data_IF_550681864326
#
_entry.id   IF_550681864326
#
_cell.length_a   1.000
_cell.length_b   1.000
_cell.length_c   1.000
_cell.angle_alpha   90.00
_cell.angle_beta   90.00
_cell.angle_gamma   90.00
#
_symmetry.space_group_name_H-M   'P 1'
#
loop_
_entity.id
_entity.type
_entity.pdbx_description
1 polymer ?
#
# COMPACT_ATOMS: atom_id res chain seq x y z
N UNK A 1 5.50 -10.48 -6.23
CA UNK A 1 4.34 -11.58 -6.56
C UNK A 1 2.92 -10.77 -7.12
N UNK A 2 3.77 -9.67 -8.14
CA UNK A 2 2.48 -9.32 -8.48
C UNK A 2 1.63 -10.03 -9.76
N UNK A 3 0.18 -10.38 -10.19
CA UNK A 3 -0.17 -10.90 -10.76
C UNK A 3 -0.73 -12.28 -10.21
N UNK A 4 -0.16 -12.84 -9.16
CA UNK A 4 -0.32 -14.44 -8.78
C UNK A 4 -1.38 -14.82 -8.06
N UNK A 5 -2.74 -14.07 -8.17
CA UNK A 5 -3.95 -14.83 -7.94
C UNK A 5 -3.91 -14.89 -5.97
N UNK A 6 -2.83 -13.94 -5.48
CA UNK A 6 -2.76 -13.60 -3.83
C UNK A 6 -4.36 -13.40 -3.41
N UNK A 7 -5.01 -13.82 -2.27
CA UNK A 7 -6.26 -13.58 -1.65
C UNK A 7 -5.70 -13.12 -0.50
N UNK A 8 -6.86 -12.80 1.00
CA UNK A 8 -6.68 -12.38 1.81
C UNK A 8 -5.93 -13.64 2.48
N UNK A 9 -6.51 -14.57 2.29
CA UNK A 9 -5.77 -15.75 3.17
C UNK A 9 -4.20 -16.22 3.06
N UNK A 10 -3.67 -15.91 1.75
CA UNK A 10 -2.13 -15.63 1.73
C UNK A 10 -1.38 -14.36 2.76
N UNK A 11 -2.53 -13.24 2.81
CA UNK A 11 -1.73 -12.21 3.70
C UNK A 11 -0.95 -12.46 5.18
N UNK A 12 -2.07 -13.53 5.74
CA UNK A 12 -1.03 -13.91 7.45
C UNK A 12 0.18 -14.68 7.08
N UNK A 13 0.63 -15.83 6.73
CA UNK A 13 2.00 -15.69 6.19
C UNK A 13 2.70 -14.74 5.69
N UNK A 14 2.09 -13.93 4.87
CA UNK A 14 2.80 -12.66 4.32
C UNK A 14 3.38 -11.78 5.52
N UNK A 15 2.29 -11.76 6.56
CA UNK A 15 2.99 -10.46 7.67
C UNK A 15 3.90 -11.22 8.45
N UNK A 16 3.63 -12.20 8.35
CA UNK A 16 4.61 -13.25 9.39
C UNK A 16 6.03 -13.44 8.65
N UNK A 17 6.29 -13.09 7.42
CA UNK A 17 7.67 -12.97 6.76
C UNK A 17 7.98 -11.23 6.71
N UNK A 18 7.06 -10.21 6.74
CA UNK A 18 7.65 -9.06 7.32
C UNK A 18 8.00 -8.59 8.39
N UNK A 19 7.38 -9.51 9.33
CA UNK A 19 8.06 -9.12 10.77
C UNK A 19 8.94 -10.02 10.96
N UNK A 20 9.48 -10.86 10.34
CA UNK A 20 10.98 -11.67 10.53
C UNK A 20 12.11 -11.59 9.47
N UNK A 21 11.85 -10.88 8.63
CA UNK A 21 12.44 -10.35 7.38
C UNK A 21 12.96 -9.54 7.29
N UNK A 22 14.15 -9.74 6.26
CA UNK A 22 15.13 -7.86 6.13
C UNK A 22 15.10 -7.83 4.70
N UNK A 23 12.87 -8.05 4.22
CA UNK A 23 12.55 -7.67 2.94
C UNK A 23 12.64 -6.18 3.15
N UNK A 24 12.99 -5.37 2.14
CA UNK A 24 13.26 -3.96 2.23
C UNK A 24 12.17 -3.94 1.11
N UNK A 25 11.65 -4.93 -0.05
CA UNK A 25 10.69 -4.53 -1.28
C UNK A 25 10.04 -5.55 -1.72
N UNK A 26 8.45 -4.97 -1.05
CA UNK A 26 7.29 -5.82 -1.30
C UNK A 26 6.34 -5.24 -2.63
N UNK A 27 5.96 -6.33 -3.35
CA UNK A 27 5.49 -5.96 -5.01
C UNK A 27 4.43 -6.88 -4.85
N UNK A 28 3.11 -6.55 -4.79
CA UNK A 28 1.62 -7.29 -4.28
C UNK A 28 0.75 -7.06 -5.43
N UNK A 29 0.90 -5.75 -6.24
CA UNK A 29 0.11 -5.29 -6.95
C UNK A 29 -0.90 -6.12 -8.19
N UNK A 30 -2.11 -5.86 -8.36
CA UNK A 30 -2.72 -6.41 -8.85
C UNK A 30 -2.96 -8.36 -8.54
N UNK A 31 -3.21 -8.05 -6.99
CA UNK A 31 -3.57 -9.33 -6.48
C UNK A 31 -5.29 -8.76 -5.65
N UNK A 32 -6.39 -10.27 -5.29
CA UNK A 32 -7.24 -9.67 -5.01
C UNK A 32 -7.30 -9.13 -3.34
N UNK A 33 -6.35 -8.98 -2.76
CA UNK A 33 -6.07 -8.83 -1.60
C UNK A 33 -7.36 -8.57 -0.57
N UNK A 34 -8.02 -7.15 -0.97
CA UNK A 34 -8.97 -6.96 -0.54
C UNK A 34 -8.83 -6.03 1.21
N UNK A 35 -9.83 -5.54 1.55
CA UNK A 35 -9.03 -5.07 3.00
C UNK A 35 -8.96 -5.67 3.99
N UNK A 36 -9.20 -6.64 4.33
CA UNK A 36 -8.87 -8.15 5.01
C UNK A 36 -7.64 -8.14 4.95
N UNK A 37 -7.10 -8.52 3.59
CA UNK A 37 -5.65 -9.01 3.09
C UNK A 37 -4.22 -7.71 3.53
N UNK A 38 -4.98 -6.38 3.18
CA UNK A 38 -4.47 -5.40 3.56
C UNK A 38 -4.24 -5.35 5.12
N UNK A 39 -5.23 -5.16 6.20
CA UNK A 39 -5.17 -5.45 7.60
C UNK A 39 -4.20 -6.47 8.19
N UNK A 40 -4.16 -7.38 7.58
CA UNK A 40 -3.09 -8.52 7.90
C UNK A 40 -1.93 -7.85 7.50
N UNK A 41 -1.93 -7.19 6.62
CA UNK A 41 0.26 -6.99 5.97
C UNK A 41 0.31 -5.60 7.22
N UNK A 42 -0.82 -4.88 7.27
CA UNK A 42 -0.36 -4.14 8.32
C UNK A 42 -0.02 -4.82 9.86
N UNK A 43 -0.73 -5.44 10.09
CA UNK A 43 -0.15 -6.12 11.41
C UNK A 43 2.03 -6.89 11.44
N UNK A 44 1.55 -7.49 9.95
CA UNK A 44 3.22 -7.17 10.26
C UNK A 44 4.37 -5.78 9.88
N UNK A 45 3.36 -4.60 9.32
CA UNK A 45 3.96 -3.96 9.38
C UNK A 45 4.10 -3.11 10.70
N UNK A 46 4.04 -2.97 11.94
CA UNK A 46 3.40 -2.59 12.85
C UNK A 46 4.62 -3.52 13.87
N UNK A 47 5.10 -4.41 13.09
CA UNK A 47 5.88 -5.56 14.34
C UNK A 47 6.85 -5.23 14.08
N UNK A 48 7.95 -5.49 14.89
CA UNK A 48 9.24 -5.14 15.22
C UNK A 48 10.14 -6.57 14.79
N UNK A 49 11.42 -6.81 14.03
CA UNK A 49 11.74 -5.48 13.14
C UNK A 49 11.44 -5.82 11.61
N UNK A 50 10.07 -4.93 11.41
CA UNK A 50 9.93 -4.64 9.68
C UNK A 50 10.83 -3.85 9.44
N UNK A 51 11.63 -4.17 8.30
CA UNK A 51 12.17 -3.26 7.81
C UNK A 51 12.09 -2.87 5.83
N UNK A 52 10.72 -2.64 5.78
CA UNK A 52 10.19 -2.73 4.22
C UNK A 52 10.16 -1.38 4.33
N UNK A 53 10.82 -0.63 3.01
CA UNK A 53 10.86 0.10 2.25
C UNK A 53 10.07 0.80 1.52
N UNK A 54 9.56 -0.39 0.44
CA UNK A 54 8.81 -0.16 -0.39
C UNK A 54 7.62 -0.64 -0.20
N UNK A 55 6.37 -0.84 -0.37
CA UNK A 55 4.92 -1.20 -0.57
C UNK A 55 4.29 -0.99 -1.77
N UNK A 56 3.98 -2.12 -2.55
CA UNK A 56 3.15 -1.99 -3.36
C UNK A 56 2.01 -2.82 -3.92
N UNK A 57 0.62 -2.05 -3.57
CA UNK A 57 -0.48 -2.80 -3.75
C UNK A 57 -1.62 -2.09 -4.59
N UNK A 58 -0.70 -1.46 -5.81
CA UNK A 58 -1.70 -1.14 -7.23
C UNK A 58 -2.90 -2.32 -7.64
N UNK A 59 -3.98 -1.71 -7.48
CA UNK A 59 -5.12 -2.55 -7.90
C UNK A 59 -5.16 -4.20 -7.07
N UNK A 60 -5.25 -3.34 -5.84
CA UNK A 60 -5.64 -4.63 -4.98
C UNK A 60 -6.74 -4.68 -3.99
N UNK A 61 -8.12 -3.63 -4.96
CA UNK A 61 -9.43 -3.39 -4.25
C UNK A 61 -9.06 -3.09 -2.81
N UNK A 62 -8.22 -2.44 -2.67
CA UNK A 62 -8.39 -1.43 -1.53
C UNK A 62 -9.10 -0.56 -1.10
N UNK A 63 -10.26 0.06 -0.03
CA UNK A 63 -10.92 0.33 -0.25
C UNK A 63 -10.68 1.16 0.71
N UNK A 64 -11.66 2.23 1.73
CA UNK A 64 -11.34 3.39 2.64
C UNK A 64 -10.75 3.00 3.98
N UNK A 65 -11.33 1.15 3.84
CA UNK A 65 -10.93 0.97 5.35
C UNK A 65 -9.64 0.14 5.35
N UNK A 66 -9.31 -0.39 4.29
CA UNK A 66 -7.98 -0.66 4.01
C UNK A 66 -7.22 0.33 3.86
N UNK A 67 -7.40 1.56 3.51
CA UNK A 67 -6.55 2.73 3.16
C UNK A 67 -6.42 3.29 4.79
N UNK A 68 -7.02 2.98 5.05
CA UNK A 68 -7.02 4.02 6.93
C UNK A 68 -6.49 3.06 7.57
N UNK A 69 -6.20 1.55 7.49
CA UNK A 69 -5.42 0.96 8.52
C UNK A 69 -3.78 0.58 8.15
N UNK A 70 -3.51 1.09 6.94
CA UNK A 70 -2.18 1.71 5.94
C UNK A 70 -1.53 2.92 6.57
N UNK A 71 -2.74 3.61 6.87
CA UNK A 71 -2.19 4.90 7.50
C UNK A 71 -2.08 4.52 9.41
N UNK A 72 -3.11 3.62 10.17
CA UNK A 72 -2.23 3.69 11.37
C UNK A 72 -1.16 2.62 11.30
N UNK A 73 -0.73 2.28 10.57
CA UNK A 73 0.42 1.24 10.13
C UNK A 73 1.67 2.24 10.64
N UNK A 74 1.55 3.03 8.60
CA UNK A 74 3.05 3.80 8.86
C UNK A 74 2.65 4.79 9.87
N UNK A 75 1.99 5.11 10.25
CA UNK A 75 2.07 6.42 11.61
C UNK A 75 3.16 5.66 12.87
N UNK A 76 3.42 4.48 12.76
CA UNK A 76 3.76 3.87 13.77
C UNK A 76 5.86 4.51 13.76
N UNK A 77 6.11 4.45 14.70
CA UNK A 77 7.17 5.21 14.75
C UNK A 77 8.14 3.94 14.46
N UNK A 78 7.93 2.46 13.85
CA UNK A 78 8.81 1.59 13.71
C UNK A 78 8.94 1.38 12.48
N UNK A 79 7.62 2.45 11.64
CA UNK A 79 7.87 2.25 10.03
C UNK A 79 9.16 2.95 9.11
N UNK A 80 9.36 1.91 8.43
CA UNK A 80 10.93 2.39 7.16
C UNK A 80 10.57 2.62 6.21
N UNK A 81 9.28 2.25 5.72
CA UNK A 81 8.67 2.97 4.24
C UNK A 81 8.66 4.01 3.96
N UNK A 82 9.01 4.34 3.01
CA UNK A 82 9.55 5.49 2.24
C UNK A 82 8.64 5.45 0.86
N UNK A 83 8.20 4.54 0.13
CA UNK A 83 7.36 4.13 -0.84
C UNK A 83 6.11 3.80 -0.35
N UNK A 84 5.17 3.83 -0.98
CA UNK A 84 3.82 3.52 -1.16
C UNK A 84 3.12 3.92 -2.28
N UNK A 85 2.86 2.43 -3.11
CA UNK A 85 1.52 2.47 -4.41
C UNK A 85 0.49 2.02 -4.12
N UNK A 86 -0.79 2.50 -4.28
CA UNK A 86 -2.04 2.43 -3.80
C UNK A 86 -2.88 2.86 -5.04
N UNK A 87 -2.08 3.00 -6.06
CA UNK A 87 -2.71 3.12 -7.53
C UNK A 87 -3.31 2.27 -7.93
N UNK A 88 -5.02 2.80 -8.70
CA UNK A 88 -6.04 1.41 -9.42
C UNK A 88 -6.60 1.38 -8.12
N UNK A 89 -6.54 1.89 -6.95
CA UNK A 89 -7.59 1.59 -5.71
C UNK A 89 -8.84 2.33 -5.15
N UNK A 90 -9.71 2.56 -4.47
CA UNK A 90 -10.38 3.09 -4.41
C UNK A 90 -10.21 3.68 -2.19
N UNK A 91 -9.09 4.12 -1.57
CA UNK A 91 -8.97 4.53 -0.34
C UNK A 91 -9.81 5.61 -0.26
N UNK A 92 -10.30 6.24 -0.97
CA UNK A 92 -11.19 7.31 -0.21
C UNK A 92 -10.59 8.34 0.29
N UNK A 93 -11.96 8.63 1.28
CA UNK A 93 -11.24 10.04 2.34
C UNK A 93 -9.93 9.42 2.97
N UNK A 94 -9.40 8.23 3.25
CA UNK A 94 -8.53 7.68 4.13
C UNK A 94 -6.95 7.60 2.73
N UNK A 95 -7.35 8.39 1.81
CA UNK A 95 -6.26 9.08 0.69
C UNK A 95 -5.75 10.17 1.50
N UNK A 96 -6.48 11.55 2.05
CA UNK A 96 -6.00 12.01 2.58
C UNK A 96 -5.33 11.94 3.94
N UNK A 97 -5.56 11.00 4.68
CA UNK A 97 -4.36 10.53 5.64
C UNK A 97 -3.26 10.14 5.45
N UNK A 98 -3.12 9.39 4.26
CA UNK A 98 -1.97 8.86 3.70
C UNK A 98 -1.01 10.17 3.04
N UNK A 99 -1.78 11.18 2.77
CA UNK A 99 -1.21 12.04 2.07
C UNK A 99 -0.55 12.97 3.52
N UNK A 100 -1.19 13.65 4.29
CA UNK A 100 -0.52 14.05 5.72
C UNK A 100 0.44 13.46 6.08
N UNK A 101 0.55 11.70 5.81
CA UNK A 101 1.43 11.24 6.41
C UNK A 101 2.59 11.62 5.73
N UNK A 102 2.96 11.99 4.51
CA UNK A 102 3.77 11.76 3.61
C UNK A 102 4.65 13.39 3.88
N UNK A 103 3.36 14.22 4.70
CA UNK A 103 4.01 15.37 4.45
C UNK A 103 4.32 15.24 6.40
N UNK A 104 4.00 14.90 6.62
CA UNK A 104 4.84 14.51 8.58
C UNK A 104 6.20 14.19 8.73
N UNK A 105 7.17 15.11 9.34
CA UNK A 105 8.50 14.90 9.69
C UNK A 105 8.86 14.03 10.37
N UNK A 106 8.21 13.46 11.20
CA UNK A 106 8.28 12.03 11.65
C UNK A 106 8.11 10.86 10.84
N UNK A 107 7.14 10.68 9.51
CA UNK A 107 7.17 9.22 9.01
C UNK A 107 7.97 9.88 7.73
N UNK A 108 8.59 8.77 7.56
CA UNK A 108 9.79 8.18 6.52
C UNK A 108 8.99 8.26 5.53
N UNK A 109 7.59 8.61 5.11
CA UNK A 109 7.05 8.20 3.79
C UNK A 109 7.52 9.47 3.23
N UNK A 110 8.25 9.06 1.78
CA UNK A 110 8.53 10.15 0.84
C UNK A 110 7.62 10.21 -0.45
N UNK A 111 7.32 8.87 -0.82
CA UNK A 111 6.45 8.85 -2.28
C UNK A 111 5.42 8.28 -2.28
N UNK A 112 4.35 8.76 -2.52
CA UNK A 112 3.16 8.34 -2.11
C UNK A 112 2.35 8.44 -3.25
N UNK A 113 1.77 6.82 -3.86
CA UNK A 113 0.91 7.03 -4.91
C UNK A 113 -0.35 6.65 -4.88
N UNK A 114 -1.55 7.21 -5.28
CA UNK A 114 -2.87 7.08 -5.28
C UNK A 114 -3.14 7.35 -6.36
N UNK A 115 -3.07 8.15 -7.51
CA UNK A 115 -3.71 7.70 -8.63
C UNK A 115 -3.28 6.70 -9.34
N UNK A 116 -4.16 6.01 -10.25
CA UNK A 116 -4.25 5.28 -11.16
C UNK A 116 -3.30 5.96 -12.61
N UNK A 117 -2.10 5.12 -11.97
CA UNK A 117 -0.56 5.88 -13.03
C UNK A 117 -0.92 5.42 -14.26
N UNK A 118 -1.62 6.10 -15.31
CA UNK A 118 -1.76 6.42 -16.50
C UNK A 118 -2.11 7.80 -16.97
N UNK A 119 -1.24 8.09 -17.69
CA UNK A 119 -1.45 9.40 -18.65
C UNK A 119 -2.96 9.03 -18.89
N UNK A 120 -3.87 10.41 -19.11
CA UNK A 120 -5.35 10.78 -20.18
C UNK A 120 -4.56 10.33 -21.20
N UNK A 121 -4.63 8.96 -22.07
CA UNK A 121 -5.18 8.33 -23.38
C UNK A 121 -6.81 8.12 -23.52
N UNK A 122 -7.56 9.23 -22.94
CA UNK A 122 -8.50 10.13 -23.47
C UNK A 122 -8.64 11.69 -23.21
N UNK A 123 -7.97 12.44 -24.39
CA UNK A 123 -8.83 13.31 -24.93
C UNK A 123 -9.70 13.30 -26.07
N UNK A 124 -10.88 12.67 -25.61
CA UNK A 124 -12.06 12.88 -26.47
C UNK A 124 -12.04 14.21 -27.32
N UNK A 125 -11.11 14.24 -28.45
CA UNK A 125 -11.64 15.32 -29.60
C UNK A 125 -10.20 16.10 -29.85
N UNK A 126 -9.69 15.31 -30.58
CA UNK A 126 -9.13 16.05 -32.25
C UNK A 126 -7.94 15.18 -32.94
N UNK A 127 -8.85 14.65 -34.26
CA UNK A 127 -8.24 14.34 -35.28
C UNK A 127 -9.42 13.67 -36.34
N UNK A 128 -10.13 14.70 -36.97
CA UNK A 128 -10.36 14.70 -38.23
C UNK A 128 -10.57 16.49 -39.01
#
# INVERSE_FOLDING_TARGET
LSLCGLSPHCCGPLASVLSSSSLTHLDLSHNDLQDSGVELLCDGLKSAPCRLETLRLSGCLVSQRGGAALASALSSAHSHLTELDLSYNHPGPSAELLTALRDDPHCPLDSLRLDPAGEQWMVPGLRK
#
